data_IF_881791566708
#
_entry.id   IF_881791566708
#
_cell.length_a   1.000
_cell.length_b   1.000
_cell.length_c   1.000
_cell.angle_alpha   90.00
_cell.angle_beta   90.00
_cell.angle_gamma   90.00
#
_symmetry.space_group_name_H-M   'P 1'
#
loop_
_entity.id
_entity.type
_entity.pdbx_description
1 polymer ?
#
# COMPACT_ATOMS: atom_id res chain seq x y z
N UNK A 1 18.61 10.46 20.94
CA UNK A 1 17.07 10.67 20.91
C UNK A 1 16.68 9.43 21.03
N UNK A 2 15.50 9.24 21.33
CA UNK A 2 15.02 7.50 21.12
C UNK A 2 13.99 7.65 19.99
N UNK A 3 14.39 7.42 18.91
CA UNK A 3 13.05 7.57 17.83
C UNK A 3 11.70 6.46 18.44
N UNK A 4 10.60 7.15 18.39
CA UNK A 4 9.16 6.66 18.37
C UNK A 4 9.09 5.95 17.11
N UNK A 5 9.32 4.62 17.32
CA UNK A 5 8.97 3.27 15.87
C UNK A 5 8.00 3.90 15.90
N UNK A 6 6.78 4.35 16.92
CA UNK A 6 5.09 4.24 15.96
C UNK A 6 4.66 5.40 15.72
N UNK A 7 5.64 6.59 15.39
CA UNK A 7 5.88 7.18 15.03
C UNK A 7 6.50 7.54 13.44
N UNK A 8 7.42 6.70 13.44
CA UNK A 8 8.34 5.99 12.42
C UNK A 8 7.90 4.56 11.49
N UNK A 9 6.95 4.25 11.88
CA UNK A 9 6.57 3.47 11.12
C UNK A 9 6.86 3.14 9.82
N UNK A 10 7.41 2.26 8.83
CA UNK A 10 7.63 1.90 7.22
C UNK A 10 6.00 2.05 7.23
N UNK A 11 5.46 3.07 6.41
CA UNK A 11 4.45 3.42 5.77
C UNK A 11 4.72 2.88 4.34
N UNK A 12 3.52 3.12 3.52
CA UNK A 12 4.15 3.28 2.31
C UNK A 12 4.38 4.59 1.96
N UNK A 13 4.94 5.03 1.40
CA UNK A 13 5.12 6.03 0.86
C UNK A 13 4.26 6.73 -0.36
N UNK A 14 4.36 8.07 -0.51
CA UNK A 14 3.09 8.63 -1.12
C UNK A 14 3.60 7.85 -2.40
N UNK A 15 4.68 7.88 -2.86
CA UNK A 15 5.29 7.04 -4.62
C UNK A 15 4.98 5.46 -4.44
N UNK A 16 5.37 5.13 -3.32
CA UNK A 16 5.16 3.32 -3.17
C UNK A 16 3.37 3.72 -3.18
N UNK A 17 2.87 4.51 -2.60
CA UNK A 17 0.98 4.37 -2.81
C UNK A 17 0.49 4.91 -4.14
N UNK A 18 0.64 5.80 -5.31
CA UNK A 18 0.72 5.99 -6.33
C UNK A 18 1.08 5.43 -7.33
N UNK A 19 1.99 4.27 -7.39
CA UNK A 19 2.87 3.26 -7.89
C UNK A 19 1.59 2.03 -7.80
N UNK A 20 1.13 1.92 -6.53
CA UNK A 20 0.57 0.69 -6.05
C UNK A 20 -0.98 1.03 -6.42
N UNK A 21 -1.70 2.32 -6.24
CA UNK A 21 -3.14 2.80 -6.38
C UNK A 21 -3.57 3.84 -6.91
N UNK A 22 -2.58 4.57 -7.56
CA UNK A 22 -2.73 5.58 -8.45
C UNK A 22 -3.78 6.14 -9.89
N UNK A 23 -4.61 4.84 -9.83
CA UNK A 23 -5.47 4.67 -10.56
C UNK A 23 -6.61 3.48 -10.35
N UNK A 24 -7.75 3.69 -11.11
CA UNK A 24 -9.05 3.35 -10.90
C UNK A 24 -8.49 1.76 -11.25
N UNK A 25 -8.14 1.31 -11.90
CA UNK A 25 -7.69 0.00 -12.88
C UNK A 25 -6.58 -0.70 -11.66
N UNK A 26 -5.47 0.12 -11.13
CA UNK A 26 -4.77 -0.44 -10.33
C UNK A 26 -5.55 -0.96 -8.84
N UNK A 27 -6.00 -0.06 -8.44
CA UNK A 27 -6.74 -0.26 -7.02
C UNK A 27 -7.97 -1.67 -7.29
N UNK A 28 -8.46 -2.02 -8.60
CA UNK A 28 -9.33 -2.86 -8.99
C UNK A 28 -8.53 -4.11 -8.82
N UNK A 29 -7.45 -4.38 -9.44
CA UNK A 29 -6.11 -4.94 -9.85
C UNK A 29 -5.76 -5.51 -8.13
N UNK A 30 -5.70 -4.36 -7.12
CA UNK A 30 -4.99 -4.35 -6.21
C UNK A 30 -6.90 -5.64 -5.20
N UNK A 31 -7.75 -5.21 -5.42
CA UNK A 31 -8.86 -5.25 -4.94
C UNK A 31 -9.11 -7.19 -5.22
N UNK A 32 -9.16 -7.27 -6.28
CA UNK A 32 -9.26 -8.49 -6.89
C UNK A 32 -8.17 -9.42 -6.34
N UNK A 33 -6.74 -9.28 -6.32
CA UNK A 33 -6.12 -9.87 -5.67
C UNK A 33 -6.39 -10.24 -4.01
N UNK A 34 -6.35 -9.34 -3.36
CA UNK A 34 -6.80 -9.39 -1.97
C UNK A 34 -7.83 -10.12 -1.84
N UNK A 35 -9.38 -9.93 -2.31
CA UNK A 35 -10.40 -11.36 -2.50
C UNK A 35 -10.20 -12.31 -2.50
N UNK A 36 -9.10 -12.53 -3.59
CA UNK A 36 -8.88 -14.10 -4.99
C UNK A 36 -7.40 -14.40 -4.43
N UNK A 37 -6.65 -14.23 -3.30
CA UNK A 37 -5.36 -14.80 -3.51
C UNK A 37 -4.93 -16.26 -4.30
N UNK A 38 -5.88 -17.25 -4.26
CA UNK A 38 -5.62 -17.78 -5.24
C UNK A 38 -6.17 -18.48 -6.76
N UNK A 39 -6.40 -16.98 -7.13
CA UNK A 39 -7.35 -16.68 -8.28
C UNK A 39 -9.03 -16.62 -8.18
#
# INVERSE_FOLDING_TARGET
MAMNQVQFQAGLSMAQFIQRYGTEAKCYRALYRARWPQG
#
